data_IF_420966175747
#
_entry.id   IF_420966175747
#
_cell.length_a   1.000
_cell.length_b   1.000
_cell.length_c   1.000
_cell.angle_alpha   90.00
_cell.angle_beta   90.00
_cell.angle_gamma   90.00
#
_symmetry.space_group_name_H-M   'P 1'
#
loop_
_entity.id
_entity.type
_entity.pdbx_description
1 polymer ?
#
# COMPACT_ATOMS: atom_id res chain seq x y z
N UNK A 1 -1.46 -13.43 0.20
CA UNK A 1 0.34 -12.33 0.71
C UNK A 1 0.68 -12.91 -0.43
N UNK A 2 2.03 -12.16 -1.09
CA UNK A 2 2.59 -13.00 -2.66
C UNK A 2 4.46 -12.07 -1.68
N UNK A 3 5.44 -13.34 -1.92
CA UNK A 3 6.43 -12.95 -1.56
C UNK A 3 6.94 -11.79 -0.53
N UNK A 4 6.57 -11.68 0.49
CA UNK A 4 6.47 -11.05 1.69
C UNK A 4 5.56 -9.76 1.36
N UNK A 5 4.77 -9.70 0.31
CA UNK A 5 3.55 -8.52 0.66
C UNK A 5 2.42 -9.10 0.53
N UNK A 6 1.64 -7.75 0.87
CA UNK A 6 0.10 -7.96 1.25
C UNK A 6 -0.30 -6.93 0.04
N UNK A 7 -0.92 -7.36 -0.67
CA UNK A 7 -1.77 -6.59 -1.34
C UNK A 7 -2.92 -5.86 -0.95
N UNK A 8 -3.91 -4.96 -0.81
CA UNK A 8 -4.71 -4.35 0.03
C UNK A 8 -5.26 -2.56 -0.75
N UNK A 9 -6.37 -2.45 -0.78
CA UNK A 9 -6.76 -1.19 -1.41
C UNK A 9 -6.53 -0.39 -0.77
N UNK A 10 -6.34 -0.32 0.70
CA UNK A 10 -6.50 1.22 1.72
C UNK A 10 -5.36 0.84 2.84
N UNK A 11 -5.14 0.09 3.22
CA UNK A 11 -4.44 -0.55 4.45
C UNK A 11 -4.67 -1.75 5.47
N UNK A 12 -4.42 -1.47 6.31
CA UNK A 12 -4.60 -2.56 7.69
C UNK A 12 -4.58 -1.74 9.11
N UNK A 13 -5.38 -1.92 10.36
CA UNK A 13 -5.72 -1.45 11.36
C UNK A 13 -4.48 -1.65 12.26
N UNK A 14 -3.39 -1.23 12.24
CA UNK A 14 -2.17 -1.35 13.42
C UNK A 14 -2.81 -2.14 14.44
N UNK A 15 -3.52 -1.54 15.71
CA UNK A 15 -4.26 -1.97 16.68
C UNK A 15 -4.63 -3.77 16.80
N UNK A 16 -4.67 -4.22 15.14
CA UNK A 16 -5.69 -5.16 15.01
C UNK A 16 -4.00 -6.36 14.25
N UNK A 17 -4.08 -7.63 14.99
CA UNK A 17 -3.46 -8.34 13.55
C UNK A 17 -3.73 -9.01 12.39
N UNK A 18 -2.86 -9.14 11.69
CA UNK A 18 -3.08 -8.95 9.84
C UNK A 18 -4.79 -9.71 9.84
N UNK A 19 -4.88 -10.90 10.67
CA UNK A 19 -6.03 -11.91 10.47
C UNK A 19 -7.51 -11.35 11.29
N UNK A 20 -7.32 -10.31 12.16
CA UNK A 20 -8.44 -9.94 12.42
C UNK A 20 -9.10 -8.64 12.06
N UNK A 21 -8.36 -8.04 10.81
CA UNK A 21 -8.73 -6.82 9.89
C UNK A 21 -10.45 -7.01 9.36
N UNK A 22 -10.81 -6.03 9.56
CA UNK A 22 -12.45 -6.16 8.94
C UNK A 22 -12.37 -5.59 7.55
N UNK A 23 -13.28 -6.29 6.47
CA UNK A 23 -12.97 -5.16 5.02
C UNK A 23 -13.38 -3.94 5.29
N UNK A 24 -14.68 -3.12 6.36
CA UNK A 24 -14.16 -1.82 6.44
C UNK A 24 -12.44 -1.41 6.65
N UNK A 25 -11.71 -2.31 7.85
CA UNK A 25 -10.14 -1.42 7.66
C UNK A 25 -9.69 -1.78 6.38
N UNK A 26 -9.61 -2.98 5.65
CA UNK A 26 -9.28 -3.08 4.22
C UNK A 26 -9.44 -2.09 3.11
N UNK A 27 -10.67 -1.37 3.15
CA UNK A 27 -10.92 -0.72 1.77
C UNK A 27 -10.85 0.90 2.72
N UNK A 28 -11.20 1.23 3.95
CA UNK A 28 -11.24 2.64 3.77
C UNK A 28 -10.75 3.61 5.12
N UNK A 29 -9.38 2.74 5.32
CA UNK A 29 -8.10 2.82 6.72
C UNK A 29 -7.49 4.00 5.79
N UNK A 30 -7.54 4.62 6.91
CA UNK A 30 -6.50 6.11 6.31
C UNK A 30 -5.55 5.97 7.39
N UNK A 31 -5.68 7.15 8.55
CA UNK A 31 -4.97 6.98 9.90
C UNK A 31 -5.74 5.67 10.72
N UNK A 32 -4.76 5.34 11.75
CA UNK A 32 -3.60 5.52 11.87
C UNK A 32 -2.55 4.56 10.95
N UNK A 33 -2.94 4.06 10.13
CA UNK A 33 -2.41 3.10 9.03
C UNK A 33 -0.98 3.60 8.32
N UNK A 34 -1.24 4.94 8.08
CA UNK A 34 -0.37 6.05 6.90
C UNK A 34 0.80 6.37 8.05
N UNK A 35 0.49 6.50 9.11
CA UNK A 35 1.30 6.86 9.80
C UNK A 35 2.31 6.14 10.78
N UNK A 36 1.76 4.87 11.04
CA UNK A 36 2.08 3.49 11.70
C UNK A 36 3.74 3.14 11.03
N UNK A 37 4.30 2.63 12.24
CA UNK A 37 5.72 2.25 12.11
C UNK A 37 5.55 0.64 12.68
N UNK A 38 4.22 0.05 12.18
CA UNK A 38 4.19 -1.42 13.07
C UNK A 38 4.79 -2.55 11.96
N UNK A 39 5.57 -2.81 12.58
CA UNK A 39 6.63 -3.93 11.55
C UNK A 39 5.34 -5.56 11.99
N UNK A 40 4.72 -5.87 10.37
CA UNK A 40 3.42 -6.58 10.81
C UNK A 40 4.60 -8.20 10.29
N UNK A 41 5.57 -8.40 9.62
CA UNK A 41 6.52 -9.54 8.83
C UNK A 41 6.44 -9.05 7.38
N UNK A 42 5.40 -8.06 7.06
CA UNK A 42 5.30 -8.09 5.71
C UNK A 42 5.08 -6.78 5.51
N UNK A 43 5.42 -6.28 3.73
CA UNK A 43 5.49 -5.01 3.37
C UNK A 43 3.81 -4.79 2.82
N UNK A 44 2.96 -3.85 2.75
CA UNK A 44 1.50 -3.69 2.06
C UNK A 44 1.90 -2.62 1.44
N UNK A 45 1.57 -3.00 0.50
CA UNK A 45 1.47 -2.35 -1.20
C UNK A 45 -0.49 -2.62 -0.67
N UNK A 46 -0.45 -0.53 -1.03
CA UNK A 46 -2.32 -0.02 -1.04
C UNK A 46 -2.28 0.94 -2.27
N UNK A 47 -2.90 1.70 -2.06
CA UNK A 47 -3.96 2.85 -2.87
C UNK A 47 -4.82 3.58 -2.01
N UNK A 48 -5.51 3.86 -2.98
CA UNK A 48 -6.78 4.67 -1.54
C UNK A 48 -6.55 6.06 -1.37
N UNK A 49 -5.38 6.58 -0.76
CA UNK A 49 -4.98 7.86 -0.21
C UNK A 49 -4.21 7.99 -1.42
N UNK A 50 -4.65 9.46 -2.24
CA UNK A 50 -4.09 9.55 -3.68
C UNK A 50 -2.43 10.47 -3.10
N UNK A 51 -1.40 10.53 -3.49
CA UNK A 51 -0.24 10.70 -3.93
C UNK A 51 0.35 11.62 -5.01
N UNK A 52 1.30 12.53 -4.94
CA UNK A 52 1.87 13.19 -6.08
C UNK A 52 3.16 11.93 -6.64
N UNK A 53 3.42 11.62 -5.65
CA UNK A 53 4.78 10.11 -6.16
C UNK A 53 4.70 9.36 -4.93
N UNK A 54 5.06 8.14 -5.85
CA UNK A 54 5.17 6.81 -4.79
C UNK A 54 5.43 6.95 -3.40
N UNK A 55 5.14 5.97 -2.14
CA UNK A 55 5.56 6.49 -0.99
C UNK A 55 5.98 5.17 -1.33
N UNK A 56 7.74 5.35 -0.72
CA UNK A 56 8.04 3.85 -0.10
C UNK A 56 8.15 3.87 1.42
N UNK A 57 7.74 3.35 1.97
CA UNK A 57 8.14 3.28 3.91
C UNK A 57 8.94 1.77 4.39
N UNK A 58 9.56 1.55 5.43
CA UNK A 58 9.65 0.19 5.42
C UNK A 58 8.86 -0.74 5.71
N UNK A 59 7.55 -0.32 5.84
CA UNK A 59 6.16 -1.50 6.68
C UNK A 59 4.81 -1.00 4.87
N UNK A 60 5.02 -0.13 4.40
CA UNK A 60 4.33 -0.17 3.05
C UNK A 60 4.77 0.32 1.86
N UNK A 61 4.28 0.53 0.70
CA UNK A 61 4.31 1.22 -0.36
C UNK A 61 3.22 1.46 -1.10
N UNK A 62 2.68 3.12 -1.11
CA UNK A 62 1.68 3.71 -1.67
C UNK A 62 2.27 3.80 -3.32
N UNK A 63 0.83 3.21 -3.97
CA UNK A 63 1.18 3.08 -5.43
C UNK A 63 0.21 4.66 -6.25
N UNK A 64 -0.76 4.44 -5.13
CA UNK A 64 -2.17 5.51 -6.11
C UNK A 64 -1.65 6.91 -6.32
N UNK A 65 -1.41 7.18 -7.46
CA UNK A 65 -1.05 7.90 -8.24
C UNK A 65 -1.80 9.41 -8.97
N UNK A 66 -3.36 8.38 -8.43
CA UNK A 66 -4.70 9.64 -8.75
C UNK A 66 -4.70 9.41 -10.58
N UNK A 67 -4.51 8.23 -11.16
CA UNK A 67 -4.26 8.21 -12.41
C UNK A 67 -5.78 9.10 -13.17
N UNK A 68 -6.90 9.19 -12.62
CA UNK A 68 -8.17 9.61 -13.21
C UNK A 68 -7.70 10.94 -13.13
N UNK A 69 -6.88 11.64 -12.12
CA UNK A 69 -7.00 13.15 -12.55
C UNK A 69 -6.24 13.84 -12.78
N UNK A 70 -4.29 12.90 -12.62
CA UNK A 70 -3.33 13.37 -12.75
C UNK A 70 -3.04 12.24 -14.61
N UNK A 71 -3.52 11.73 -14.30
CA UNK A 71 -2.92 11.04 -16.08
C UNK A 71 -1.75 10.30 -15.40
N UNK A 72 -1.14 10.29 -14.43
CA UNK A 72 0.14 8.78 -14.01
C UNK A 72 -0.29 7.80 -13.21
N UNK A 73 -0.45 6.92 -14.21
CA UNK A 73 -0.48 5.83 -13.61
C UNK A 73 0.63 4.70 -13.15
N UNK A 74 0.88 4.18 -11.85
CA UNK A 74 1.81 4.13 -11.13
C UNK A 74 1.67 2.78 -10.91
N UNK A 75 2.48 1.66 -11.84
CA UNK A 75 2.59 0.19 -11.34
C UNK A 75 4.01 -0.45 -10.47
N UNK A 76 3.83 -1.10 -9.64
CA UNK A 76 4.88 -1.56 -9.25
C UNK A 76 4.96 -3.55 -9.49
N UNK A 77 6.31 -3.24 -9.81
CA UNK A 77 6.92 -4.56 -10.54
C UNK A 77 7.20 -5.36 -9.17
N UNK A 78 7.00 -7.08 -8.83
CA UNK A 78 8.04 -7.43 -7.94
C UNK A 78 8.23 -8.24 -9.05
N UNK A 79 9.73 -8.72 -8.63
CA UNK A 79 10.91 -9.38 -9.35
C UNK A 79 11.71 -10.07 -8.35
N UNK A 80 11.35 -11.43 -7.79
CA UNK A 80 12.63 -11.92 -6.81
C UNK A 80 12.57 -11.19 -5.64
N UNK A 81 11.42 -10.85 -5.37
CA UNK A 81 11.45 -9.93 -4.14
C UNK A 81 11.55 -8.76 -3.81
N UNK A 82 11.92 -7.94 -4.81
CA UNK A 82 12.30 -7.20 -5.34
C UNK A 82 11.43 -5.79 -5.52
N UNK A 83 11.07 -5.13 -5.21
CA UNK A 83 10.20 -3.73 -6.03
C UNK A 83 10.61 -2.68 -6.87
N UNK A 84 10.17 -2.44 -8.04
CA UNK A 84 10.42 -1.28 -8.86
C UNK A 84 9.12 -0.44 -9.22
N UNK A 85 9.52 0.89 -9.58
CA UNK A 85 8.33 1.09 -10.48
C UNK A 85 8.18 1.48 -11.34
N UNK A 86 7.54 1.61 -12.73
CA UNK A 86 7.02 1.75 -13.80
C UNK A 86 5.58 3.14 -13.45
N UNK A 87 6.07 3.68 -14.72
CA UNK A 87 4.36 5.06 -14.55
C UNK A 87 4.25 5.11 -16.45
N UNK A 88 2.97 5.22 -16.10
CA UNK A 88 2.61 5.81 -17.18
C UNK A 88 2.10 6.84 -17.33
N UNK A 89 2.01 7.87 -18.42
CA UNK A 89 1.35 9.04 -18.84
C UNK A 89 0.21 9.52 -20.15
#
# INVERSE_FOLDING_TARGET
MWRNYLFVHAGLDPAKSSSAQTPHDLMWIREPFLSSACDWGFKVVHGHVIVAEPVFRDNRIGIDTGAYQSGRLTCLVITQGEAQLLQAT
#
